data_IF_448568209330
#
_entry.id   IF_448568209330
#
_cell.length_a   1.000
_cell.length_b   1.000
_cell.length_c   1.000
_cell.angle_alpha   90.00
_cell.angle_beta   90.00
_cell.angle_gamma   90.00
#
_symmetry.space_group_name_H-M   'P 1'
#
loop_
_entity.id
_entity.type
_entity.pdbx_description
1 polymer ?
#
# COMPACT_ATOMS: atom_id res chain seq x y z
N UNK A 1 -15.63 14.51 -17.88
CA UNK A 1 -15.06 14.42 -19.05
C UNK A 1 -13.11 14.32 -18.52
N UNK A 2 -12.30 13.05 -18.13
CA UNK A 2 -10.99 13.54 -17.20
C UNK A 2 -10.29 12.61 -18.29
N UNK A 3 -9.49 13.59 -18.61
CA UNK A 3 -7.70 13.26 -18.89
C UNK A 3 -7.54 11.99 -19.59
N UNK A 4 -7.62 12.02 -20.94
CA UNK A 4 -7.75 10.76 -21.69
C UNK A 4 -6.15 10.98 -22.81
N UNK A 5 -5.47 11.91 -22.00
CA UNK A 5 -4.61 11.97 -23.21
C UNK A 5 -2.90 11.96 -22.66
N UNK A 6 -2.85 11.36 -21.46
CA UNK A 6 -1.26 11.30 -21.23
C UNK A 6 -1.48 9.37 -20.34
N UNK A 7 -0.53 8.64 -20.38
CA UNK A 7 0.06 7.50 -20.69
C UNK A 7 -0.04 7.06 -18.60
N UNK A 8 -0.12 5.81 -18.74
CA UNK A 8 -0.24 4.86 -17.72
C UNK A 8 0.74 5.68 -16.70
N UNK A 9 0.20 6.52 -15.66
CA UNK A 9 0.85 6.86 -14.49
C UNK A 9 1.74 5.25 -13.76
N UNK A 10 2.11 5.79 -12.79
CA UNK A 10 3.14 5.34 -11.78
C UNK A 10 3.27 6.27 -10.71
N UNK A 11 2.56 5.08 -9.50
CA UNK A 11 2.49 5.64 -7.95
C UNK A 11 3.47 4.66 -7.28
N UNK A 12 3.81 5.33 -6.26
CA UNK A 12 5.22 4.33 -5.55
C UNK A 12 4.59 5.12 -4.21
N UNK A 13 4.33 3.89 -3.18
CA UNK A 13 3.59 3.78 -2.19
C UNK A 13 4.38 3.70 -0.96
N UNK A 14 4.02 4.56 0.23
CA UNK A 14 4.91 4.41 1.45
C UNK A 14 4.08 3.21 2.35
N UNK A 15 5.02 2.78 3.03
CA UNK A 15 4.40 1.78 3.78
C UNK A 15 3.21 2.28 4.70
N UNK A 16 3.34 3.73 5.15
CA UNK A 16 1.99 4.17 6.05
C UNK A 16 1.02 4.18 5.41
N UNK A 17 0.94 4.41 3.61
CA UNK A 17 0.05 4.35 3.10
C UNK A 17 -0.66 3.16 3.22
N UNK A 18 -0.30 1.92 3.08
CA UNK A 18 -0.54 0.53 2.73
C UNK A 18 -0.83 -0.13 4.10
N UNK A 19 0.05 0.13 5.40
CA UNK A 19 -0.80 -0.20 6.58
C UNK A 19 -1.49 0.48 6.91
N UNK A 20 -1.97 1.94 6.75
CA UNK A 20 -3.23 2.25 7.06
C UNK A 20 -4.23 1.83 5.84
N UNK A 21 -4.35 2.01 4.82
CA UNK A 21 -5.49 1.19 3.82
C UNK A 21 -4.95 0.22 2.92
N UNK A 22 -5.25 -0.97 3.46
CA UNK A 22 -4.71 -2.45 2.45
C UNK A 22 -5.37 -2.37 1.31
N UNK A 23 -6.41 -1.47 0.67
CA UNK A 23 -7.34 -1.43 -0.24
C UNK A 23 -6.40 -0.72 -1.52
N UNK A 24 -5.20 0.08 -0.81
CA UNK A 24 -4.32 1.33 -1.65
C UNK A 24 -3.84 0.58 -2.93
N UNK A 25 -3.25 -0.94 -2.58
CA UNK A 25 -2.31 -1.27 -4.11
C UNK A 25 -3.59 -1.54 -5.25
N UNK A 26 -5.10 -1.44 -5.29
CA UNK A 26 -5.70 -1.36 -5.99
C UNK A 26 -6.78 0.28 -6.17
N UNK A 27 -6.22 1.28 -5.51
CA UNK A 27 -6.92 2.20 -5.91
C UNK A 27 -6.67 3.26 -6.68
N UNK A 28 -5.99 2.90 -7.55
CA UNK A 28 -4.97 3.84 -8.88
C UNK A 28 -5.86 3.36 -10.00
N UNK A 29 -6.80 2.93 -10.21
CA UNK A 29 -7.40 2.71 -11.46
C UNK A 29 -6.58 1.88 -12.48
N UNK A 30 -6.18 2.69 -13.54
CA UNK A 30 -5.71 2.01 -14.60
C UNK A 30 -3.89 2.65 -14.86
N UNK A 31 -3.60 2.40 -12.92
CA UNK A 31 -2.14 2.79 -13.61
C UNK A 31 -1.66 1.70 -12.76
N UNK A 32 0.12 1.92 -12.83
CA UNK A 32 1.30 1.07 -11.83
C UNK A 32 1.27 1.64 -10.54
N UNK A 33 0.98 0.73 -9.84
CA UNK A 33 1.53 0.63 -8.34
C UNK A 33 2.71 -0.08 -7.96
N UNK A 34 3.79 0.82 -7.28
CA UNK A 34 4.93 0.32 -7.19
C UNK A 34 5.17 0.24 -5.78
N UNK A 35 5.49 -0.86 -5.05
CA UNK A 35 5.71 -1.07 -3.62
C UNK A 35 7.31 -1.54 -3.59
N UNK A 36 7.95 -0.42 -2.72
CA UNK A 36 9.32 -0.76 -2.20
C UNK A 36 9.42 -1.82 -1.89
N UNK A 37 10.90 -2.61 -1.94
CA UNK A 37 10.74 -3.89 -1.15
C UNK A 37 10.71 -3.94 0.36
N UNK A 38 11.55 -2.64 0.48
CA UNK A 38 11.39 -2.68 1.99
C UNK A 38 10.53 -2.25 2.84
N UNK A 39 8.91 -2.14 1.72
CA UNK A 39 7.96 -1.92 2.70
C UNK A 39 7.19 -3.38 2.83
N UNK A 40 7.93 -4.62 2.36
CA UNK A 40 7.51 -5.71 2.50
C UNK A 40 8.40 -5.77 3.58
N UNK A 41 9.25 -5.87 3.94
CA UNK A 41 9.87 -6.14 5.33
C UNK A 41 9.37 -5.44 6.82
N UNK A 42 8.83 -4.52 6.38
CA UNK A 42 8.04 -3.33 7.39
C UNK A 42 6.46 -4.38 7.59
N UNK A 43 6.04 -4.82 6.56
CA UNK A 43 4.70 -5.54 6.55
C UNK A 43 4.70 -6.52 7.38
N UNK A 44 5.79 -7.47 6.98
CA UNK A 44 6.50 -8.25 8.18
C UNK A 44 6.71 -8.41 9.61
N UNK A 45 6.93 -7.15 9.47
CA UNK A 45 7.20 -7.20 11.34
C UNK A 45 5.80 -6.31 11.71
N UNK A 46 5.08 -5.28 11.13
CA UNK A 46 3.25 -5.15 12.05
C UNK A 46 2.84 -6.37 11.95
N UNK A 47 2.64 -7.62 11.30
CA UNK A 47 1.96 -9.10 11.10
C UNK A 47 1.86 -8.91 13.06
N UNK A 48 2.96 -8.99 14.07
CA UNK A 48 2.77 -9.33 14.29
C UNK A 48 1.82 -8.62 15.64
N UNK A 49 1.59 -7.21 15.38
CA UNK A 49 0.71 -6.12 15.79
C UNK A 49 -0.59 -7.02 15.92
N UNK A 50 -1.22 -6.38 17.05
CA UNK A 50 -2.87 -6.96 17.38
C UNK A 50 -3.65 -5.88 17.47
N UNK A 51 -3.30 -4.77 16.96
CA UNK A 51 -3.72 -3.33 16.45
C UNK A 51 -4.81 -3.60 15.07
N UNK A 52 -5.23 -2.25 14.70
CA UNK A 52 -5.61 -2.51 13.52
C UNK A 52 -4.55 -2.39 12.22
N UNK A 53 -3.45 -1.92 12.73
CA UNK A 53 -2.43 -1.47 11.87
C UNK A 53 -1.94 -3.04 11.38
N UNK A 54 -1.67 -3.92 12.75
CA UNK A 54 -1.38 -5.32 12.44
C UNK A 54 -2.41 -6.36 11.23
N UNK A 55 -3.61 -6.24 11.74
CA UNK A 55 -5.02 -6.41 10.59
C UNK A 55 -4.47 -6.11 9.66
N UNK A 56 -4.22 -4.94 8.97
CA UNK A 56 -4.22 -4.23 8.00
C UNK A 56 -3.00 -4.92 6.90
N UNK A 57 -1.63 -5.17 7.79
CA UNK A 57 -0.58 -5.28 7.53
C UNK A 57 -0.50 -7.13 6.69
N UNK A 58 -1.58 -8.02 8.08
CA UNK A 58 -1.72 -9.45 7.22
C UNK A 58 -2.72 -9.46 6.07
N UNK A 59 -3.79 -7.87 5.59
CA UNK A 59 -4.55 -8.36 4.58
C UNK A 59 -3.34 -8.25 3.21
N UNK A 60 -2.63 -6.67 3.58
CA UNK A 60 -1.98 -6.84 2.51
C UNK A 60 -1.05 -7.52 1.67
N UNK A 61 -0.68 -8.80 3.23
CA UNK A 61 0.53 -9.71 3.04
C UNK A 61 -0.20 -10.28 1.86
N UNK A 62 -1.91 -10.68 2.10
CA UNK A 62 -2.53 -11.90 1.71
C UNK A 62 -2.78 -11.76 0.09
N UNK A 63 -3.01 -9.94 -0.01
CA UNK A 63 -2.88 -9.16 -1.42
C UNK A 63 -1.82 -9.67 -1.94
N UNK A 64 -0.63 -9.90 -1.61
CA UNK A 64 0.32 -9.72 -2.38
C UNK A 64 0.85 -11.43 -2.27
N UNK A 65 0.76 -11.98 -1.85
CA UNK A 65 0.51 -13.92 -1.90
C UNK A 65 -0.09 -13.92 -3.50
N UNK A 66 -1.45 -13.60 -3.04
CA UNK A 66 -2.72 -13.70 -4.61
C UNK A 66 -1.92 -13.25 -5.47
N UNK A 67 -1.41 -11.84 -5.51
CA UNK A 67 -0.51 -11.58 -6.65
C UNK A 67 0.33 -12.17 -7.46
N UNK A 68 1.62 -13.19 -6.22
CA UNK A 68 2.22 -13.86 -6.58
C UNK A 68 1.78 -14.84 -7.20
N UNK A 69 0.99 -15.14 -7.30
CA UNK A 69 0.21 -16.48 -7.69
C UNK A 69 0.02 -16.59 -9.00
N UNK A 70 -0.60 -15.11 -9.56
CA UNK A 70 -0.78 -14.63 -11.21
C UNK A 70 0.09 -14.17 -11.71
N UNK A 71 1.68 -14.43 -11.57
CA UNK A 71 2.53 -13.47 -11.82
C UNK A 71 3.89 -13.20 -11.13
N UNK A 72 5.08 -12.49 -11.84
CA UNK A 72 5.28 -11.91 -11.34
C UNK A 72 5.40 -10.51 -10.68
N UNK A 73 5.56 -10.75 -9.40
CA UNK A 73 5.56 -9.13 -9.03
C UNK A 73 6.62 -8.56 -9.17
N UNK A 74 7.67 -8.82 -9.54
CA UNK A 74 8.87 -7.83 -9.85
C UNK A 74 8.91 -7.26 -11.42
N UNK A 75 8.13 -7.76 -12.66
CA UNK A 75 7.87 -7.46 -13.26
C UNK A 75 6.55 -6.33 -13.46
N UNK A 76 5.62 -6.65 -12.62
CA UNK A 76 4.26 -6.39 -12.35
C UNK A 76 3.07 -7.16 -12.49
N UNK A 77 2.50 -7.14 -12.06
CA UNK A 77 1.14 -7.98 -11.78
C UNK A 77 -0.26 -6.78 -12.03
N UNK A 78 -1.24 -7.68 -13.58
CA UNK A 78 -2.07 -7.07 -13.62
C UNK A 78 -3.43 -7.28 -12.33
N UNK A 79 -3.91 -6.50 -12.09
CA UNK A 79 -4.81 -6.20 -11.25
C UNK A 79 -6.47 -6.27 -11.58
N UNK A 80 -6.42 -5.09 -12.77
CA UNK A 80 -7.74 -4.82 -13.70
C UNK A 80 -7.32 -4.79 -15.09
N UNK A 81 -8.26 -4.39 -15.86
CA UNK A 81 -7.87 -4.19 -16.93
C UNK A 81 -7.07 -3.42 -17.63
N UNK A 82 -6.25 -2.35 -16.86
CA UNK A 82 -5.23 -1.60 -17.39
C UNK A 82 -4.06 -1.48 -16.59
N UNK A 83 -4.85 -1.00 -15.28
CA UNK A 83 -3.73 -1.42 -13.74
C UNK A 83 -2.73 -2.23 -13.17
N UNK A 84 -1.84 -1.68 -13.01
CA UNK A 84 -0.84 -2.89 -12.40
C UNK A 84 0.05 -3.00 -10.80
N UNK A 85 -0.02 -3.94 -10.20
CA UNK A 85 1.11 -3.77 -8.78
C UNK A 85 2.54 -4.14 -9.39
N UNK A 86 3.44 -3.75 -8.71
CA UNK A 86 4.64 -4.20 -8.99
C UNK A 86 5.55 -3.81 -7.81
N UNK A 87 6.40 -4.81 -7.30
CA UNK A 87 7.31 -5.13 -6.32
C UNK A 87 8.80 -4.56 -6.89
N UNK A 88 9.45 -3.20 -6.39
CA UNK A 88 10.58 -2.73 -7.06
C UNK A 88 11.88 -2.56 -6.18
N UNK A 89 12.55 -3.42 -6.36
CA UNK A 89 13.88 -3.62 -5.71
C UNK A 89 14.93 -2.46 -6.16
N UNK A 90 15.39 -1.47 -5.36
CA UNK A 90 16.25 -0.18 -5.75
C UNK A 90 17.94 -0.38 -5.09
N UNK A 91 18.41 -0.67 -6.23
CA UNK A 91 20.05 -0.47 -6.05
C UNK A 91 20.64 1.07 -6.55
N UNK A 92 19.44 1.91 -6.60
CA UNK A 92 19.55 3.34 -6.30
C UNK A 92 20.12 3.91 -5.03
N UNK A 93 21.20 4.90 -4.52
CA UNK A 93 21.77 5.79 -3.56
C UNK A 93 20.77 7.00 -3.53
N UNK A 94 20.30 7.49 -2.70
CA UNK A 94 20.14 8.59 -2.84
C UNK A 94 21.30 10.01 -2.63
N UNK A 95 21.44 11.13 -2.77
CA UNK A 95 22.02 11.95 -2.92
C UNK A 95 22.53 12.46 -0.91
N UNK A 96 24.04 12.40 -0.73
CA UNK A 96 24.42 12.50 0.50
C UNK A 96 23.52 13.58 1.61
N UNK A 97 23.37 13.98 0.92
CA UNK A 97 22.05 15.43 2.11
C UNK A 97 21.13 14.54 2.18
N UNK A 98 20.43 13.32 1.67
CA UNK A 98 19.12 12.94 2.09
C UNK A 98 19.18 11.60 2.51
N UNK A 99 20.85 11.63 2.99
CA UNK A 99 21.35 9.71 3.35
C UNK A 99 20.41 9.99 5.25
N UNK A 100 20.93 11.10 5.46
CA UNK A 100 20.53 11.70 7.16
C UNK A 100 19.36 11.51 7.34
N UNK A 101 18.86 10.02 8.08
CA UNK A 101 17.14 9.60 8.40
C UNK A 101 17.49 8.32 8.29
N UNK A 102 16.28 8.02 8.53
CA UNK A 102 15.49 6.23 8.90
C UNK A 102 16.31 5.61 7.26
N UNK A 103 17.03 4.60 7.66
CA UNK A 103 17.75 3.81 6.45
C UNK A 103 16.38 3.27 5.67
N UNK A 104 15.11 3.08 5.79
CA UNK A 104 14.18 2.17 5.20
C UNK A 104 13.34 3.54 4.24
N UNK A 105 13.51 4.97 5.20
CA UNK A 105 12.66 6.07 4.60
C UNK A 105 13.14 6.16 3.21
N UNK A 106 15.43 6.20 3.08
CA UNK A 106 16.02 6.70 2.11
C UNK A 106 15.64 5.37 1.18
N UNK A 107 15.20 4.34 1.26
CA UNK A 107 15.25 3.22 0.48
C UNK A 107 13.85 2.99 -0.43
N UNK A 108 12.76 3.79 0.47
CA UNK A 108 11.18 4.06 -0.29
C UNK A 108 11.54 4.98 -1.43
N UNK A 109 12.46 6.53 -0.70
CA UNK A 109 12.45 7.21 -1.56
C UNK A 109 13.32 7.16 -2.79
N UNK A 110 14.66 6.24 -2.36
CA UNK A 110 15.61 6.05 -3.41
C UNK A 110 14.61 5.24 -4.53
N UNK A 111 13.75 4.20 -4.26
CA UNK A 111 13.06 3.77 -5.11
C UNK A 111 11.88 4.30 -5.73
N UNK A 112 11.56 5.42 -5.47
CA UNK A 112 10.46 6.42 -5.91
C UNK A 112 11.58 7.54 -7.04
N UNK A 113 12.87 7.51 -6.60
CA UNK A 113 13.49 8.37 -7.29
C UNK A 113 14.38 7.26 -8.53
N UNK A 114 14.60 6.48 -8.39
CA UNK A 114 15.03 5.66 -9.61
C UNK A 114 13.76 5.28 -10.89
N UNK A 115 12.66 5.05 -10.04
CA UNK A 115 11.30 4.78 -10.68
C UNK A 115 11.23 6.28 -11.58
N UNK A 116 11.48 7.41 -11.51
CA UNK A 116 11.24 8.36 -11.65
C UNK A 116 11.71 8.59 -12.89
N UNK A 117 13.51 8.64 -13.12
CA UNK A 117 14.37 8.27 -13.91
C UNK A 117 14.26 6.99 -14.78
N UNK A 118 13.81 6.32 -14.57
CA UNK A 118 12.89 5.25 -15.22
C UNK A 118 11.91 5.68 -16.04
N UNK A 119 11.08 6.19 -16.12
CA UNK A 119 9.53 6.27 -16.45
C UNK A 119 9.47 6.86 -17.75
N UNK A 120 10.78 6.99 -18.41
CA UNK A 120 10.44 8.05 -19.59
C UNK A 120 10.04 9.28 -19.63
N UNK A 121 8.34 8.81 -20.31
CA UNK A 121 7.47 9.92 -20.78
C UNK A 121 6.35 9.92 -19.20
N UNK A 122 6.25 8.90 -18.68
CA UNK A 122 5.59 8.29 -17.63
C UNK A 122 5.63 9.43 -16.51
N UNK A 123 4.34 10.03 -16.17
CA UNK A 123 4.53 10.28 -14.24
C UNK A 123 4.70 9.94 -13.33
N UNK A 124 5.56 9.66 -12.30
CA UNK A 124 5.58 9.01 -11.27
C UNK A 124 5.63 10.00 -10.26
N UNK A 125 4.32 9.00 -9.48
CA UNK A 125 3.83 10.40 -8.18
C UNK A 125 4.53 9.22 -6.62
N UNK A 126 4.98 10.07 -6.30
CA UNK A 126 5.41 9.14 -4.72
C UNK A 126 4.07 9.64 -3.79
N UNK A 127 3.38 8.86 -3.36
CA UNK A 127 2.12 8.86 -2.61
C UNK A 127 3.05 8.55 -0.45
N UNK A 128 2.41 9.21 0.09
CA UNK A 128 2.90 8.97 1.57
C UNK A 128 2.16 9.87 2.10
N UNK A 129 1.29 9.73 3.76
CA UNK A 129 1.05 10.30 4.68
C UNK A 129 1.80 10.95 5.91
N UNK A 130 2.98 10.83 5.49
CA UNK A 130 4.13 11.51 6.20
C UNK A 130 4.66 12.80 5.30
N UNK A 131 4.40 13.97 6.27
CA UNK A 131 4.80 15.31 6.08
C UNK A 131 6.30 15.51 5.81
N UNK A 132 6.75 14.61 6.55
CA UNK A 132 8.95 14.57 6.38
C UNK A 132 9.35 13.98 5.18
N UNK A 133 8.40 13.00 4.85
CA UNK A 133 8.56 12.33 3.37
C UNK A 133 8.54 12.96 2.52
N UNK A 134 7.37 13.84 2.42
CA UNK A 134 6.70 14.59 1.03
C UNK A 134 7.55 15.92 1.50
N UNK A 135 8.54 16.37 1.83
CA UNK A 135 9.18 17.49 1.60
C UNK A 135 10.43 17.39 1.58
N UNK A 136 10.93 15.91 1.75
CA UNK A 136 12.56 15.48 1.01
C UNK A 136 11.96 14.68 -0.37
N UNK A 137 10.91 14.17 -1.17
CA UNK A 137 10.56 13.42 -1.76
C UNK A 137 10.45 14.85 -3.22
N UNK A 138 9.82 16.03 -2.62
CA UNK A 138 9.37 17.24 -3.10
C UNK A 138 11.07 17.68 -3.81
N UNK A 139 12.26 17.54 -2.37
CA UNK A 139 13.06 18.19 -2.59
C UNK A 139 14.15 17.32 -3.63
N UNK A 140 13.95 16.63 -3.38
CA UNK A 140 14.57 15.40 -4.80
C UNK A 140 13.69 15.77 -6.14
N UNK A 141 13.13 16.45 -6.13
CA UNK A 141 12.40 16.56 -7.73
C UNK A 141 11.12 15.64 -7.99
N UNK A 142 10.60 14.97 -6.80
CA UNK A 142 9.75 13.76 -7.25
C UNK A 142 8.19 14.39 -6.91
N UNK A 143 7.07 14.21 -7.84
CA UNK A 143 5.76 14.59 -7.59
C UNK A 143 5.34 13.96 -6.30
N UNK A 144 4.41 14.57 -5.82
CA UNK A 144 4.31 13.93 -3.90
C UNK A 144 2.71 14.05 -4.31
N UNK A 145 2.17 13.03 -3.71
CA UNK A 145 0.68 13.16 -3.29
C UNK A 145 0.22 12.71 -2.04
N UNK A 146 -0.79 13.07 -1.05
CA UNK A 146 -1.05 12.60 -0.04
C UNK A 146 -2.07 11.85 -0.52
N UNK A 147 -2.17 10.36 0.53
CA UNK A 147 -3.20 9.21 0.44
C UNK A 147 -4.74 9.86 1.23
N UNK A 148 -5.47 9.67 0.30
CA UNK A 148 -6.87 10.21 1.04
C UNK A 148 -7.69 9.34 0.39
N UNK A 149 -7.85 7.97 1.65
CA UNK A 149 -9.18 7.16 0.96
C UNK A 149 -10.36 7.43 0.81
N UNK A 150 -10.71 8.73 1.04
CA UNK A 150 -11.86 8.77 1.54
C UNK A 150 -12.64 9.06 -0.32
N UNK A 151 -12.09 8.26 -0.99
CA UNK A 151 -12.79 8.59 -2.51
C UNK A 151 -13.39 7.35 -3.57
N UNK A 152 -13.50 6.32 -1.81
CA UNK A 152 -14.39 4.62 -2.58
C UNK A 152 -15.58 4.88 -2.11
N UNK A 153 -16.50 4.43 -3.20
CA UNK A 153 -17.75 3.97 -3.07
C UNK A 153 -18.15 3.88 -2.12
N UNK A 154 -19.70 4.77 -1.48
CA UNK A 154 -20.02 4.64 -0.10
C UNK A 154 -20.85 3.12 -0.02
N UNK A 155 -20.50 2.49 -1.16
CA UNK A 155 -21.39 0.75 -1.13
C UNK A 155 -20.06 -0.46 -0.13
N UNK A 156 -19.17 0.31 -0.19
CA UNK A 156 -18.07 -0.76 0.02
C UNK A 156 -17.61 -0.28 1.32
N UNK A 157 -18.09 0.59 2.09
CA UNK A 157 -17.52 1.28 3.63
C UNK A 157 -17.81 0.14 4.11
N UNK A 158 -16.89 -0.22 5.18
CA UNK A 158 -16.45 -1.01 6.52
C UNK A 158 -17.39 -0.56 7.18
N UNK A 159 -18.59 -1.20 8.06
CA UNK A 159 -19.41 -0.70 9.06
C UNK A 159 -18.70 -0.63 10.52
N UNK A 160 -17.84 -0.63 10.49
CA UNK A 160 -17.01 -0.57 11.95
C UNK A 160 -16.79 -1.72 12.85
N UNK A 161 -16.65 -1.85 13.70
CA UNK A 161 -16.21 -2.58 14.80
C UNK A 161 -17.60 -2.31 15.72
N UNK A 162 -18.44 -3.76 16.29
CA UNK A 162 -19.10 -3.55 17.17
C UNK A 162 -18.76 -4.60 18.12
N UNK A 163 -18.54 -4.24 19.82
CA UNK A 163 -18.77 -4.51 20.79
C UNK A 163 -20.36 -5.32 21.24
N UNK A 164 -20.15 -6.76 21.24
CA UNK A 164 -20.92 -7.56 21.79
C UNK A 164 -20.88 -8.51 22.90
N UNK A 165 -21.65 -8.13 24.18
CA UNK A 165 -21.37 -9.09 25.27
C UNK A 165 -22.22 -10.37 24.73
N UNK A 166 -21.36 -11.07 24.97
CA UNK A 166 -22.13 -12.80 24.39
C UNK A 166 -22.34 -14.04 25.51
N UNK A 167 -23.11 -14.42 25.81
CA UNK A 167 -23.01 -15.81 26.94
C UNK A 167 -21.99 -16.33 26.80
N UNK A 168 -20.82 -16.76 27.61
CA UNK A 168 -19.81 -18.06 27.38
C UNK A 168 -20.12 -19.20 26.93
N UNK A 169 -21.30 -19.79 26.91
CA UNK A 169 -21.39 -20.85 25.83
C UNK A 169 -21.36 -20.39 24.19
N UNK A 170 -21.97 -19.05 24.07
CA UNK A 170 -21.57 -19.16 22.49
C UNK A 170 -20.31 -18.38 22.04
N UNK A 171 -19.36 -18.45 23.52
CA UNK A 171 -17.78 -18.23 22.96
C UNK A 171 -17.86 -19.18 22.43
N UNK A 172 -18.06 -20.21 23.39
CA UNK A 172 -17.55 -21.88 23.20
C UNK A 172 -17.75 -22.35 21.85
N UNK A 173 -19.00 -22.26 21.57
CA UNK A 173 -19.44 -22.47 19.95
C UNK A 173 -18.37 -21.88 19.35
N UNK A 174 -18.37 -20.39 19.67
CA UNK A 174 -17.28 -19.85 18.21
C UNK A 174 -16.06 -20.84 18.24
N UNK A 175 -15.37 -21.35 19.56
CA UNK A 175 -13.83 -21.62 19.29
C UNK A 175 -14.36 -22.87 18.68
N UNK A 176 -15.06 -23.71 19.08
CA UNK A 176 -15.67 -24.81 18.30
C UNK A 176 -15.42 -25.04 16.43
N UNK A 177 -16.11 -24.15 16.25
CA UNK A 177 -16.88 -24.50 14.71
C UNK A 177 -16.64 -23.13 13.87
N UNK A 178 -15.63 -22.07 14.64
CA UNK A 178 -14.86 -21.31 13.86
C UNK A 178 -16.17 -19.91 13.04
N UNK A 179 -17.36 -20.13 13.63
CA UNK A 179 -17.83 -19.51 13.31
C UNK A 179 -19.41 -18.97 14.26
N UNK A 180 -19.63 -17.97 14.33
CA UNK A 180 -21.10 -18.07 15.25
C UNK A 180 -22.27 -16.90 14.22
N UNK A 181 -23.77 -17.19 14.69
CA UNK A 181 -24.41 -16.14 14.19
C UNK A 181 -24.36 -15.38 14.82
N UNK A 182 -24.87 -13.82 14.34
CA UNK A 182 -25.22 -12.71 15.36
C UNK A 182 -26.43 -12.56 15.36
N UNK A 183 -26.77 -12.54 16.91
CA UNK A 183 -28.34 -12.26 17.62
C UNK A 183 -28.71 -11.14 16.64
N UNK A 184 -30.45 -10.64 15.95
CA UNK A 184 -30.54 -9.41 16.00
C UNK A 184 -30.38 -8.42 16.70
#
# INVERSE_FOLDING_TARGET
MRDSADGSKIFVLDTNVILHDPQALFAFEDHEVVIPIYVIEEIDNFKKDLSELGRNARTVARHLDALRLEGSLTEGVAVNSAGRVRVAITSRELPPEFRNGHTVDNRILATALQCHEQAGKRTVTFVTKDVNLRIRAAALGLLVEDFDSERTDISELYSGVAELELPGDAIDAYYRDGKLALPD
#
